data_IF_415374930260
#
_entry.id   IF_415374930260
#
_cell.length_a   1.000
_cell.length_b   1.000
_cell.length_c   1.000
_cell.angle_alpha   90.00
_cell.angle_beta   90.00
_cell.angle_gamma   90.00
#
_symmetry.space_group_name_H-M   'P 1'
#
loop_
_entity.id
_entity.type
_entity.pdbx_description
1 polymer ?
#
# COMPACT_ATOMS: atom_id res chain seq x y z
N UNK A 1 -5.11 -4.96 -12.89
CA UNK A 1 -3.81 -4.36 -13.21
C UNK A 1 -2.89 -4.97 -12.38
N UNK A 2 -1.99 -5.62 -12.61
CA UNK A 2 -0.56 -6.10 -12.31
C UNK A 2 0.65 -4.96 -11.84
N UNK A 3 0.03 -3.93 -12.01
CA UNK A 3 0.62 -2.55 -11.74
C UNK A 3 1.41 -2.36 -10.41
N UNK A 4 0.87 -3.07 -9.07
CA UNK A 4 1.18 -2.81 -7.70
C UNK A 4 0.71 -1.66 -6.97
N UNK A 5 -0.16 -1.21 -7.51
CA UNK A 5 -0.62 -0.20 -6.76
C UNK A 5 -2.63 -0.65 -6.59
N UNK A 6 -2.83 0.34 -5.45
CA UNK A 6 -4.31 0.10 -5.10
C UNK A 6 -4.23 1.22 -5.11
N UNK A 7 -5.83 1.64 -5.72
CA UNK A 7 -5.69 3.07 -5.91
C UNK A 7 -7.06 3.69 -4.98
N UNK A 8 -7.60 4.12 -4.20
CA UNK A 8 -8.63 4.33 -3.07
C UNK A 8 -8.59 6.01 -3.17
N UNK A 9 -9.82 6.16 -2.56
CA UNK A 9 -10.61 7.73 -3.32
C UNK A 9 -10.11 8.44 -1.51
N UNK A 10 -10.48 7.46 -0.60
CA UNK A 10 -10.18 8.23 0.97
C UNK A 10 -9.28 7.83 1.40
N UNK A 11 -8.37 8.67 2.31
CA UNK A 11 -6.69 8.54 3.22
C UNK A 11 -7.29 7.30 3.68
N UNK A 12 -7.76 7.48 4.46
CA UNK A 12 -8.16 6.59 5.56
C UNK A 12 -8.52 4.95 5.73
N UNK A 13 -9.35 4.97 3.99
CA UNK A 13 -9.26 3.42 3.73
C UNK A 13 -7.92 2.65 2.98
N UNK A 14 -7.65 3.96 2.54
CA UNK A 14 -6.01 3.45 2.32
C UNK A 14 -5.38 3.01 2.94
N UNK A 15 -4.48 3.74 4.60
CA UNK A 15 -4.19 3.53 5.12
C UNK A 15 -4.54 2.32 6.30
N UNK A 16 -6.28 1.99 6.28
CA UNK A 16 -6.33 0.72 6.97
C UNK A 16 -5.74 -0.75 5.90
N UNK A 17 -5.63 -0.18 4.59
CA UNK A 17 -4.51 -1.52 4.07
C UNK A 17 -3.35 -1.54 4.80
N UNK A 18 -2.66 -0.54 4.97
CA UNK A 18 -1.48 -0.69 6.11
C UNK A 18 -1.19 -1.80 6.86
N UNK A 19 -2.68 -1.62 7.58
CA UNK A 19 -2.74 -3.16 8.78
C UNK A 19 -2.45 -4.73 8.46
N UNK A 20 -2.99 -4.57 7.41
CA UNK A 20 -2.99 -5.73 6.40
C UNK A 20 -1.44 -6.60 6.32
N UNK A 21 -1.04 -7.88 6.55
CA UNK A 21 0.25 -8.24 6.12
C UNK A 21 0.78 -8.09 5.13
N UNK A 22 0.21 -8.13 4.38
CA UNK A 22 0.46 -8.45 3.00
C UNK A 22 1.13 -6.66 2.28
N UNK A 23 0.32 -5.55 2.54
CA UNK A 23 0.49 -4.10 2.41
C UNK A 23 1.30 -3.43 3.64
N UNK A 24 1.82 -4.41 4.29
CA UNK A 24 2.33 -3.46 5.95
C UNK A 24 3.56 -2.96 5.13
N UNK A 25 4.26 -3.01 4.52
CA UNK A 25 5.55 -2.48 3.73
C UNK A 25 4.86 -1.71 2.58
N UNK A 26 3.91 -1.37 2.25
CA UNK A 26 3.54 -0.51 0.89
C UNK A 26 3.78 0.74 0.97
N UNK A 27 3.81 1.80 0.64
CA UNK A 27 3.98 3.53 -0.01
C UNK A 27 2.93 3.89 -0.17
N UNK A 28 2.37 5.05 1.14
CA UNK A 28 0.90 5.54 0.75
C UNK A 28 1.52 7.07 -0.20
N UNK A 29 0.75 6.48 -1.08
CA UNK A 29 1.03 7.93 -2.17
C UNK A 29 -0.55 8.81 -2.55
N UNK A 30 -0.49 10.10 -2.12
CA UNK A 30 -1.04 10.78 -2.64
C UNK A 30 -0.84 11.42 -3.92
N UNK A 31 -1.93 11.07 -4.70
CA UNK A 31 -2.33 11.50 -6.25
C UNK A 31 -3.20 11.99 -6.55
N UNK A 32 -2.39 13.37 -6.73
CA UNK A 32 -3.46 14.39 -7.88
C UNK A 32 -3.66 14.16 -9.15
N UNK A 33 -4.42 14.19 -9.53
CA UNK A 33 -4.95 13.86 -11.09
C UNK A 33 -5.92 14.59 -11.50
N UNK A 34 -5.56 14.70 -13.22
CA UNK A 34 -6.27 15.77 -13.90
C UNK A 34 -6.73 14.53 -15.24
N UNK A 35 -7.48 15.40 -15.72
CA UNK A 35 -8.36 14.81 -16.77
C UNK A 35 -9.23 13.34 -16.80
N UNK A 36 -10.03 13.00 -17.76
CA UNK A 36 -10.56 11.96 -18.01
C UNK A 36 -10.34 10.44 -17.54
N UNK A 37 -11.45 9.98 -16.73
CA UNK A 37 -11.22 8.92 -16.14
C UNK A 37 -11.98 7.65 -16.74
N UNK A 38 -10.68 6.47 -16.49
CA UNK A 38 -11.10 4.94 -16.87
C UNK A 38 -10.94 3.93 -15.63
N UNK A 39 -11.97 3.45 -15.20
CA UNK A 39 -11.88 2.30 -14.03
C UNK A 39 -11.77 1.20 -14.59
N UNK A 40 -9.93 0.67 -14.01
CA UNK A 40 -9.34 -0.56 -14.58
C UNK A 40 -9.35 -1.34 -12.72
N UNK A 41 -9.62 -2.64 -13.12
CA UNK A 41 -10.78 -3.69 -12.21
C UNK A 41 -9.72 -3.77 -10.92
N UNK A 42 -7.94 -3.01 -11.01
CA UNK A 42 -7.53 -2.89 -9.11
C UNK A 42 -6.90 -1.16 -9.52
N UNK A 43 -7.63 -0.44 -10.23
CA UNK A 43 -6.78 0.67 -10.39
C UNK A 43 -7.27 1.82 -11.02
N UNK A 44 -7.17 3.33 -10.48
CA UNK A 44 -7.35 3.98 -11.64
C UNK A 44 -6.10 4.91 -12.34
N UNK A 45 -6.62 5.23 -13.79
CA UNK A 45 -5.65 5.52 -14.79
C UNK A 45 -6.33 6.88 -15.22
N UNK A 46 -5.32 7.99 -14.87
CA UNK A 46 -5.94 9.35 -15.52
C UNK A 46 -5.09 9.53 -16.72
N UNK A 47 -4.86 10.78 -17.91
CA UNK A 47 -4.72 10.95 -18.30
C UNK A 47 -3.22 12.09 -17.73
N UNK A 48 -3.18 12.38 -16.94
CA UNK A 48 -2.40 13.36 -16.45
C UNK A 48 -2.19 13.00 -14.69
N UNK A 49 -1.32 12.25 -14.01
CA UNK A 49 -1.12 11.82 -12.57
C UNK A 49 0.04 12.61 -12.08
N UNK A 50 0.09 12.87 -10.92
CA UNK A 50 1.55 13.58 -10.10
C UNK A 50 1.17 13.44 -8.84
N UNK A 51 2.37 12.61 -8.26
CA UNK A 51 2.44 12.62 -6.75
C UNK A 51 2.55 13.57 -5.87
N UNK A 52 1.85 14.08 -5.15
CA UNK A 52 2.12 15.30 -4.28
C UNK A 52 2.34 15.06 -2.89
N UNK A 53 2.13 13.57 -2.34
CA UNK A 53 2.82 13.34 -0.95
C UNK A 53 3.18 11.68 -0.98
N UNK A 54 4.08 11.14 -0.46
CA UNK A 54 4.29 9.95 -0.51
C UNK A 54 5.05 10.07 1.41
N UNK A 55 3.88 8.81 2.00
CA UNK A 55 4.25 8.36 3.42
C UNK A 55 4.97 6.82 3.47
N UNK A 56 6.11 6.87 3.83
CA UNK A 56 7.07 5.92 4.02
C UNK A 56 6.83 5.37 5.23
N UNK A 57 6.33 3.94 5.44
CA UNK A 57 6.19 3.33 6.90
C UNK A 57 7.46 3.28 7.92
N UNK A 58 7.22 2.42 8.94
CA UNK A 58 8.36 2.85 10.12
C UNK A 58 9.52 1.63 9.34
N UNK A 59 10.58 1.63 10.22
CA UNK A 59 11.57 0.52 10.26
C UNK A 59 11.15 -1.01 10.39
N UNK A 60 11.45 -1.74 10.33
CA UNK A 60 11.50 -3.00 10.29
C UNK A 60 11.40 -3.33 11.78
N UNK A 61 12.27 -2.47 12.92
CA UNK A 61 12.42 -2.52 14.19
C UNK A 61 11.21 -1.28 15.11
N UNK A 62 10.74 -1.08 14.00
CA UNK A 62 9.13 0.19 14.42
C UNK A 62 9.61 1.08 14.30
N UNK A 63 10.96 1.75 14.40
CA UNK A 63 11.19 3.22 14.68
C UNK A 63 10.71 4.52 13.48
N UNK A 64 10.59 5.08 13.61
CA UNK A 64 10.26 6.38 12.90
C UNK A 64 11.65 6.12 11.54
N UNK A 65 11.24 5.83 10.16
CA UNK A 65 12.17 5.83 8.90
C UNK A 65 12.80 7.45 9.20
N UNK A 66 14.26 7.04 9.39
CA UNK A 66 15.01 8.39 8.45
C UNK A 66 15.23 8.56 7.54
N UNK A 67 15.51 7.42 7.04
CA UNK A 67 15.72 7.55 5.78
C UNK A 67 15.61 6.28 4.72
N UNK A 68 15.55 5.42 2.93
CA UNK A 68 15.49 4.70 2.66
C UNK A 68 16.70 3.91 1.87
N UNK A 69 17.14 2.79 2.27
CA UNK A 69 18.11 2.13 2.18
C UNK A 69 17.57 0.82 1.25
N UNK A 70 18.80 0.64 0.32
CA UNK A 70 18.69 -0.64 -0.69
C UNK A 70 18.45 -2.13 0.27
N UNK A 71 16.89 -2.45 -0.13
CA UNK A 71 16.82 -3.59 0.48
C UNK A 71 17.23 -5.06 -0.35
N UNK A 72 18.11 -4.84 -0.83
CA UNK A 72 18.42 -6.36 -1.63
C UNK A 72 18.39 -6.90 -2.90
N UNK A 73 17.04 -6.18 -3.37
CA UNK A 73 16.09 -6.81 -4.65
C UNK A 73 16.09 -6.08 -5.55
N UNK A 74 15.40 -6.20 -6.37
CA UNK A 74 15.26 -4.76 -7.42
C UNK A 74 14.95 -5.90 -8.98
N UNK A 75 15.02 -5.08 -9.95
CA UNK A 75 15.33 -5.56 -11.35
C UNK A 75 16.37 -4.60 -11.86
N UNK A 76 17.07 -5.29 -13.22
CA UNK A 76 17.84 -4.48 -13.59
C UNK A 76 17.86 -3.01 -13.99
N UNK A 77 18.87 -2.32 -13.43
CA UNK A 77 18.93 -0.51 -13.60
C UNK A 77 17.83 -0.34 -12.24
N UNK A 78 17.32 -0.73 -11.33
CA UNK A 78 16.02 -0.58 -10.72
C UNK A 78 16.14 -1.60 -9.24
N UNK A 79 16.57 0.05 -8.21
CA UNK A 79 16.87 -0.91 -6.88
C UNK A 79 15.38 -0.54 -6.06
N UNK A 80 15.25 -2.08 -5.36
CA UNK A 80 13.86 -1.23 -3.72
C UNK A 80 14.16 -0.93 -3.02
N UNK A 81 13.85 0.34 -2.26
CA UNK A 81 14.06 0.80 -1.72
C UNK A 81 13.56 0.37 0.23
N UNK A 82 13.77 0.30 1.04
CA UNK A 82 12.90 0.32 2.49
C UNK A 82 13.45 1.24 3.44
N UNK A 83 12.17 1.09 4.23
CA UNK A 83 12.70 2.13 5.59
C UNK A 83 13.53 1.74 6.46
N UNK A 84 14.68 2.80 6.84
CA UNK A 84 15.54 2.36 7.84
C UNK A 84 15.07 3.60 8.60
N UNK A 85 15.67 3.11 10.27
CA UNK A 85 16.00 4.39 11.05
C UNK A 85 17.51 4.46 10.90
N UNK A 86 18.11 5.47 11.33
CA UNK A 86 19.97 5.77 11.63
C UNK A 86 20.38 4.59 12.17
N UNK A 87 20.37 3.69 13.19
CA UNK A 87 20.45 2.78 13.64
C UNK A 87 20.40 1.45 13.07
N UNK A 88 19.26 1.29 12.31
CA UNK A 88 19.24 0.10 11.21
C UNK A 88 19.63 0.18 9.80
N UNK A 89 19.74 1.37 9.41
CA UNK A 89 20.39 1.44 8.29
C UNK A 89 22.09 0.59 8.38
N UNK A 90 23.20 0.66 9.77
CA UNK A 90 23.83 -0.24 10.17
C UNK A 90 25.02 0.52 8.54
N UNK A 91 25.78 -0.80 8.18
CA UNK A 91 27.17 -0.23 6.60
C UNK A 91 26.56 0.42 6.00
N UNK A 92 24.72 0.45 4.72
CA UNK A 92 24.56 0.37 4.01
C UNK A 92 24.34 2.36 4.21
N UNK A 93 24.21 2.78 2.96
CA UNK A 93 24.43 3.86 2.03
C UNK A 93 22.70 4.57 2.40
N UNK A 94 21.92 5.07 3.19
CA UNK A 94 20.73 5.92 3.43
C UNK A 94 20.15 6.97 2.11
N UNK A 95 19.88 6.88 1.59
CA UNK A 95 18.88 8.37 1.01
C UNK A 95 17.96 8.43 2.23
N UNK A 96 18.29 10.48 2.10
CA UNK A 96 17.39 10.97 3.54
C UNK A 96 16.08 11.16 2.23
N UNK A 97 14.63 10.84 3.00
CA UNK A 97 13.53 11.18 3.07
C UNK A 97 13.50 12.54 1.90
N UNK A 98 14.02 13.57 2.31
CA UNK A 98 14.46 15.09 1.63
C UNK A 98 15.05 14.69 0.85
N UNK A 99 16.24 14.01 0.48
CA UNK A 99 16.83 13.61 -1.02
C UNK A 99 16.02 12.72 -2.04
N UNK A 100 15.39 11.83 -1.31
CA UNK A 100 14.22 11.24 -2.38
C UNK A 100 13.45 11.93 -2.74
N UNK A 101 12.88 12.70 -1.93
CA UNK A 101 11.87 14.07 -2.71
C UNK A 101 12.90 14.87 -3.84
N UNK A 102 13.73 15.31 -3.58
CA UNK A 102 14.39 16.13 -4.11
C UNK A 102 14.54 15.25 -5.62
N UNK A 103 14.75 14.24 -5.71
CA UNK A 103 15.00 13.25 -6.95
C UNK A 103 13.87 12.43 -7.71
N UNK A 104 12.70 12.69 -6.63
CA UNK A 104 11.27 12.23 -7.14
C UNK A 104 10.39 13.54 -7.70
N UNK A 105 11.30 14.44 -7.92
CA UNK A 105 10.46 15.45 -9.37
C UNK A 105 10.20 16.62 -8.55
N UNK A 106 9.53 17.79 -8.56
CA UNK A 106 8.95 19.44 -7.99
C UNK A 106 7.85 18.71 -7.51
N UNK A 107 7.78 19.17 -6.48
CA UNK A 107 6.29 18.92 -5.42
C UNK A 107 6.25 18.12 -4.76
N UNK A 108 6.92 17.36 -4.63
CA UNK A 108 6.88 15.66 -4.10
C UNK A 108 7.33 15.81 -2.29
N UNK A 109 6.60 15.70 -1.15
CA UNK A 109 7.01 15.44 0.00
C UNK A 109 6.87 14.42 0.26
N UNK A 110 7.85 13.89 0.94
CA UNK A 110 8.10 12.86 1.31
C UNK A 110 7.75 12.88 2.86
N UNK A 111 6.95 11.77 3.61
CA UNK A 111 6.56 11.69 4.97
C UNK A 111 7.26 10.32 5.78
N UNK A 112 7.89 10.29 6.67
CA UNK A 112 7.90 8.99 7.47
C UNK A 112 6.19 9.02 8.11
N UNK A 113 5.66 7.66 8.33
CA UNK A 113 4.91 7.61 9.41
C UNK A 113 5.19 7.74 10.58
N UNK A 114 4.74 7.92 11.51
CA UNK A 114 5.27 8.09 13.04
C UNK A 114 5.53 6.74 13.75
N UNK A 115 6.64 6.37 14.30
CA UNK A 115 6.20 5.32 15.09
C UNK A 115 5.33 4.40 15.48
N UNK A 116 4.80 3.68 14.99
CA UNK A 116 3.64 2.91 15.34
C UNK A 116 3.66 2.50 16.28
N UNK A 117 2.99 2.98 17.59
CA UNK A 117 3.05 2.59 18.87
C UNK A 117 2.71 0.95 18.90
N UNK A 118 3.69 0.26 19.46
CA UNK A 118 3.60 -1.09 19.81
C UNK A 118 2.90 -1.33 20.55
N UNK A 119 1.32 -1.07 20.53
CA UNK A 119 0.27 -1.77 21.23
C UNK A 119 0.34 -3.37 20.78
N UNK A 120 1.03 -3.85 21.52
CA UNK A 120 1.80 -5.49 21.18
C UNK A 120 -0.11 -6.29 22.03
N UNK A 121 -0.75 -5.85 21.09
CA UNK A 121 -2.08 -6.68 21.15
C UNK A 121 -2.84 -6.66 19.44
N UNK A 122 -3.36 -7.97 18.68
CA UNK A 122 -4.44 -8.12 17.67
C UNK A 122 -4.83 -6.98 17.60
N UNK A 123 -5.52 -5.59 17.23
CA UNK A 123 -6.32 -4.12 17.56
C UNK A 123 -7.15 -4.93 17.49
N UNK A 124 -8.52 -4.45 17.67
CA UNK A 124 -9.74 -4.92 17.29
C UNK A 124 -10.20 -4.81 16.11
N UNK A 125 -9.61 -3.19 15.70
CA UNK A 125 -9.28 -2.68 14.32
C UNK A 125 -8.72 -3.81 13.42
N UNK A 126 -7.81 -4.33 13.73
CA UNK A 126 -7.25 -5.46 12.85
C UNK A 126 -7.76 -6.85 12.72
N UNK A 127 -8.50 -7.21 13.81
CA UNK A 127 -9.54 -8.32 13.75
C UNK A 127 -10.59 -8.03 12.75
N UNK A 128 -11.11 -6.49 13.07
CA UNK A 128 -12.17 -6.45 11.91
C UNK A 128 -11.71 -6.49 10.84
N UNK A 129 -10.67 -5.80 10.49
CA UNK A 129 -10.48 -5.84 8.77
C UNK A 129 -10.32 -7.34 8.33
N UNK A 130 -9.73 -8.14 9.22
CA UNK A 130 -9.70 -9.31 8.65
C UNK A 130 -10.45 -9.75 8.49
N UNK A 131 -11.95 -9.77 9.15
CA UNK A 131 -13.01 -10.52 9.76
C UNK A 131 -13.55 -9.92 8.43
N UNK A 132 -13.27 -8.64 8.20
CA UNK A 132 -14.59 -8.41 7.05
C UNK A 132 -13.98 -8.63 5.69
N UNK A 133 -12.66 -8.99 5.40
CA UNK A 133 -12.24 -9.26 4.04
C UNK A 133 -12.45 -10.81 3.93
N UNK A 134 -11.89 -11.75 5.19
CA UNK A 134 -12.65 -13.08 5.22
C UNK A 134 -14.41 -13.26 5.03
N UNK A 135 -15.39 -12.70 5.15
CA UNK A 135 -16.85 -12.19 4.83
C UNK A 135 -16.94 -12.19 3.59
N UNK A 136 -16.06 -10.93 2.56
CA UNK A 136 -16.39 -10.62 1.51
C UNK A 136 -15.85 -11.40 0.64
N UNK A 137 -14.86 -12.80 0.86
CA UNK A 137 -14.46 -13.96 0.57
C UNK A 137 -15.91 -14.84 0.25
N UNK A 138 -16.42 -15.36 1.65
CA UNK A 138 -17.35 -15.88 1.91
C UNK A 138 -18.68 -15.51 0.48
N UNK A 139 -18.79 -14.48 0.54
CA UNK A 139 -19.85 -13.59 -0.23
C UNK A 139 -19.84 -14.28 -1.65
N UNK A 140 -18.50 -14.13 -1.75
CA UNK A 140 -18.01 -14.32 -3.17
C UNK A 140 -17.92 -15.84 -3.50
N UNK A 141 -17.48 -16.58 -2.38
CA UNK A 141 -17.84 -18.28 -2.80
C UNK A 141 -19.29 -18.70 -3.02
N UNK A 142 -20.03 -18.16 -2.27
CA UNK A 142 -21.64 -18.15 -2.00
C UNK A 142 -22.21 -17.82 -3.62
N UNK A 143 -21.85 -16.35 -4.06
CA UNK A 143 -22.03 -16.14 -5.33
C UNK A 143 -21.73 -17.10 -6.10
N UNK A 144 -20.49 -18.25 -6.40
CA UNK A 144 -20.05 -19.37 -7.05
C UNK A 144 -20.68 -20.11 -7.00
N UNK A 145 -21.37 -20.30 -5.62
CA UNK A 145 -22.10 -21.94 -5.37
C UNK A 145 -23.34 -21.52 -6.39
N UNK A 146 -24.24 -20.36 -6.28
CA UNK A 146 -25.65 -20.13 -6.43
C UNK A 146 -25.18 -20.32 -7.81
N UNK A 147 -24.04 -19.98 -8.84
CA UNK A 147 -24.26 -20.16 -9.83
C UNK A 147 -24.01 -21.79 -10.53
N UNK A 148 -23.36 -22.42 -9.93
CA UNK A 148 -23.64 -23.73 -9.74
C UNK A 148 -24.23 -24.40 -9.75
N UNK A 149 -25.13 -24.01 -8.87
CA UNK A 149 -26.59 -24.88 -7.94
C UNK A 149 -27.85 -24.29 -9.05
N UNK A 150 -27.68 -23.18 -9.02
CA UNK A 150 -28.93 -22.06 -9.69
C UNK A 150 -29.21 -22.34 -11.08
N UNK A 151 -28.08 -23.12 -11.80
CA UNK A 151 -28.11 -23.35 -13.20
C UNK A 151 -29.00 -24.69 -13.78
N UNK A 152 -28.89 -26.04 -12.63
CA UNK A 152 -29.91 -27.21 -12.39
C UNK A 152 -31.26 -27.10 -12.52
N UNK A 153 -32.09 -25.91 -12.13
CA UNK A 153 -33.39 -25.76 -11.42
C UNK A 153 -33.90 -25.00 -13.05
N UNK A 154 -33.62 -25.07 -13.93
CA UNK A 154 -34.19 -24.08 -15.36
C UNK A 154 -34.37 -25.33 -16.20
N UNK A 155 -34.52 -26.09 -16.44
CA UNK A 155 -35.63 -27.08 -17.45
C UNK A 155 -36.78 -27.98 -16.67
N UNK A 156 -37.92 -27.54 -16.64
CA UNK A 156 -39.18 -28.16 -16.51
C UNK A 156 -40.49 -27.85 -16.77
#
# INVERSE_FOLDING_TARGET
>A
CDCGFHCLHERCEAQALLCAAEYRKAVLLEVVVLGAYIRFELGMRYARQRVRAATVGPCACRRTATGLADAGWGRPGWQVLEPVCGACAGGRTPLSLADFARRGGEGLRVVASPEAEVESAVTAAELVAEAALLQARLDWFQGQLAKLTGGEHGKG
#
